data_IF_946794755768
#
_entry.id   IF_946794755768
#
_cell.length_a   1.000
_cell.length_b   1.000
_cell.length_c   1.000
_cell.angle_alpha   90.00
_cell.angle_beta   90.00
_cell.angle_gamma   90.00
#
_symmetry.space_group_name_H-M   'P 1'
#
loop_
_entity.id
_entity.type
_entity.pdbx_description
1 polymer ?
#
# COMPACT_ATOMS: atom_id res chain seq x y z
N UNK A 1 -35.62 11.43 -0.01
CA UNK A 1 -34.92 12.83 -1.08
C UNK A 1 -33.49 11.94 -1.41
N UNK A 2 -32.80 12.01 -2.36
CA UNK A 2 -31.78 12.12 -3.07
C UNK A 2 -30.87 12.67 -2.97
N UNK A 3 -29.67 12.97 -2.34
CA UNK A 3 -28.28 13.26 -2.77
C UNK A 3 -27.65 11.98 -2.42
N UNK A 4 -26.88 11.32 -2.99
CA UNK A 4 -25.48 10.68 -3.86
C UNK A 4 -24.22 10.87 -3.11
N UNK A 5 -23.59 10.04 -2.65
CA UNK A 5 -22.46 9.53 -2.12
C UNK A 5 -21.70 8.79 -2.89
N UNK A 6 -21.81 9.54 -4.01
CA UNK A 6 -21.15 8.87 -5.33
C UNK A 6 -19.69 9.80 -5.54
N UNK A 7 -19.03 10.29 -5.25
CA UNK A 7 -18.04 10.81 -5.91
C UNK A 7 -17.00 11.36 -4.71
N UNK A 8 -16.24 10.51 -4.63
CA UNK A 8 -15.12 10.33 -3.88
C UNK A 8 -14.15 9.03 -4.69
N UNK A 9 -13.88 9.35 -5.72
CA UNK A 9 -13.20 7.74 -6.51
C UNK A 9 -11.98 8.62 -7.16
N UNK A 10 -10.64 8.79 -6.86
CA UNK A 10 -9.60 9.49 -7.14
C UNK A 10 -8.92 7.83 -6.99
N UNK A 11 -9.26 6.30 -7.61
CA UNK A 11 -8.83 5.46 -7.37
C UNK A 11 -8.71 5.43 -9.34
N UNK A 12 -7.50 5.12 -9.86
CA UNK A 12 -7.63 5.26 -11.20
C UNK A 12 -8.34 3.99 -11.74
N UNK A 13 -9.34 4.18 -12.57
CA UNK A 13 -9.88 3.14 -13.19
C UNK A 13 -9.03 1.89 -13.57
N UNK A 14 -9.08 0.54 -13.31
CA UNK A 14 -8.24 0.03 -13.62
C UNK A 14 -8.71 -0.53 -15.14
N UNK A 15 -8.01 0.04 -16.01
CA UNK A 15 -8.27 -0.04 -17.73
C UNK A 15 -7.49 -1.44 -18.34
N UNK A 16 -8.57 -1.96 -18.60
CA UNK A 16 -8.27 -3.54 -19.41
C UNK A 16 -7.41 -3.11 -20.29
N UNK A 17 -6.09 -2.76 -20.45
CA UNK A 17 -5.06 -2.90 -21.06
C UNK A 17 -4.75 -4.13 -21.75
N UNK A 18 -4.04 -4.78 -22.38
CA UNK A 18 -3.85 -5.85 -23.37
C UNK A 18 -2.24 -6.75 -22.44
N UNK A 19 -2.61 -7.75 -21.63
CA UNK A 19 -1.73 -8.44 -20.50
C UNK A 19 -0.47 -9.57 -21.60
N UNK A 20 -0.87 -9.39 -22.10
CA UNK A 20 -0.51 -10.47 -23.49
C UNK A 20 1.64 -10.22 -23.78
N UNK A 21 1.76 -9.27 -22.95
CA UNK A 21 3.23 -9.04 -22.90
C UNK A 21 4.01 -9.64 -21.47
N UNK A 22 3.38 -9.97 -20.57
CA UNK A 22 3.27 -10.29 -19.33
C UNK A 22 2.79 -11.77 -19.13
N UNK A 23 3.87 -12.80 -19.37
CA UNK A 23 3.70 -14.31 -18.64
C UNK A 23 3.68 -14.51 -17.61
N UNK A 24 2.79 -15.24 -17.15
CA UNK A 24 2.46 -15.87 -15.92
C UNK A 24 1.54 -14.81 -14.76
N UNK A 25 0.86 -13.95 -15.34
CA UNK A 25 -0.03 -13.09 -14.57
C UNK A 25 -0.65 -13.55 -14.00
N UNK A 26 -1.68 -14.32 -15.08
CA UNK A 26 -3.20 -14.79 -13.85
C UNK A 26 -2.54 -16.01 -13.23
N UNK A 27 -1.23 -16.54 -13.34
CA UNK A 27 -0.95 -17.47 -12.16
C UNK A 27 -0.23 -16.70 -10.56
N UNK A 28 0.43 -15.30 -11.12
CA UNK A 28 0.55 -14.36 -10.26
C UNK A 28 -0.80 -14.23 -8.93
N UNK A 29 -1.99 -13.87 -10.01
CA UNK A 29 -3.02 -13.21 -9.05
C UNK A 29 -3.65 -14.25 -8.63
N UNK A 30 -4.14 -15.73 -9.36
CA UNK A 30 -4.44 -16.90 -8.37
C UNK A 30 -3.49 -17.14 -7.35
N UNK A 31 -2.15 -17.00 -7.38
CA UNK A 31 -1.33 -17.04 -6.08
C UNK A 31 -1.71 -16.12 -4.91
N UNK A 32 -1.80 -15.21 -5.36
CA UNK A 32 -2.34 -14.01 -4.14
C UNK A 32 -3.74 -14.56 -3.73
N UNK A 33 -4.17 -14.04 -4.42
CA UNK A 33 -5.87 -15.00 -3.97
C UNK A 33 -6.10 -15.76 -2.86
N UNK A 34 -5.11 -17.03 -3.50
CA UNK A 34 -4.90 -18.17 -2.38
C UNK A 34 -4.60 -18.18 -1.25
N UNK A 35 -3.49 -17.36 -1.25
CA UNK A 35 -2.43 -16.85 -0.14
C UNK A 35 -3.08 -15.66 0.77
N UNK A 36 -3.77 -14.67 0.41
CA UNK A 36 -4.20 -13.88 1.31
C UNK A 36 -5.87 -14.14 1.71
N UNK A 37 -6.84 -15.16 0.98
CA UNK A 37 -8.18 -15.77 0.78
C UNK A 37 -9.07 -14.45 0.32
N UNK A 38 -8.15 -13.55 -0.71
CA UNK A 38 -8.83 -12.65 -1.52
C UNK A 38 -8.95 -12.51 -2.79
N UNK A 39 -9.96 -11.52 -3.26
CA UNK A 39 -10.21 -11.07 -4.60
C UNK A 39 -9.22 -10.04 -5.24
N UNK A 40 -8.27 -10.24 -6.39
CA UNK A 40 -7.37 -9.70 -6.57
C UNK A 40 -7.52 -9.39 -8.38
N UNK A 41 -7.16 -8.24 -8.19
CA UNK A 41 -7.48 -7.18 -9.37
C UNK A 41 -5.72 -6.83 -9.75
N UNK A 42 -5.24 -6.92 -10.87
CA UNK A 42 -4.06 -6.34 -11.40
C UNK A 42 -4.23 -6.16 -12.41
N UNK A 43 -3.85 -4.55 -12.52
CA UNK A 43 -4.35 -3.44 -13.72
C UNK A 43 -2.83 -2.82 -13.67
N UNK A 44 -3.07 -1.87 -14.98
CA UNK A 44 -1.96 -1.10 -15.70
C UNK A 44 -0.76 -1.18 -16.14
N UNK A 45 -0.75 -2.19 -17.42
CA UNK A 45 0.88 -2.78 -17.44
C UNK A 45 2.14 -2.06 -18.07
N UNK A 46 1.74 -0.75 -18.87
CA UNK A 46 2.03 0.24 -19.48
C UNK A 46 2.20 0.00 -20.80
N UNK A 47 2.22 0.21 -22.28
CA UNK A 47 2.51 -0.07 -23.54
C UNK A 47 3.36 -0.32 -23.87
N UNK A 48 4.59 -0.55 -22.85
CA UNK A 48 5.75 -0.51 -23.55
C UNK A 48 6.71 -1.74 -23.31
N UNK A 49 7.13 -2.85 -24.26
CA UNK A 49 8.00 -4.29 -23.99
C UNK A 49 8.78 -3.78 -22.51
N UNK A 50 9.56 -2.60 -22.19
CA UNK A 50 10.60 -2.44 -21.49
C UNK A 50 10.20 -2.40 -20.45
N UNK A 51 9.35 -2.04 -20.04
CA UNK A 51 8.82 -2.35 -18.55
C UNK A 51 7.57 -2.62 -18.45
N UNK A 52 6.81 -3.05 -17.57
CA UNK A 52 5.61 -2.72 -16.85
C UNK A 52 5.66 -2.53 -15.49
N UNK A 53 4.66 -2.15 -15.29
CA UNK A 53 4.43 -1.25 -13.61
C UNK A 53 3.10 -1.57 -12.59
N UNK A 54 3.26 -2.56 -12.19
CA UNK A 54 1.73 -3.26 -12.06
C UNK A 54 0.78 -2.50 -10.68
N UNK A 55 -0.36 -2.09 -10.71
CA UNK A 55 -1.01 -1.78 -10.30
C UNK A 55 -1.83 -3.14 -9.25
N UNK A 56 -1.70 -3.03 -8.33
CA UNK A 56 -2.09 -4.57 -7.34
C UNK A 56 -3.44 -3.65 -6.47
N UNK A 57 -4.29 -4.37 -6.72
CA UNK A 57 -5.81 -4.47 -5.64
C UNK A 57 -6.09 -5.82 -4.75
N UNK A 58 -6.03 -5.98 -3.55
CA UNK A 58 -6.10 -7.14 -3.16
C UNK A 58 -7.37 -6.68 -2.17
N UNK A 59 -8.43 -7.37 -1.96
CA UNK A 59 -9.62 -7.23 -1.62
C UNK A 59 -9.79 -8.10 -0.55
N UNK A 60 -9.65 -7.97 0.69
CA UNK A 60 -9.76 -9.21 1.59
C UNK A 60 -11.04 -9.21 2.44
N UNK A 61 -12.03 -9.68 3.13
CA UNK A 61 -13.15 -10.04 3.83
C UNK A 61 -12.57 -9.70 5.22
N UNK A 62 -11.91 -8.91 5.76
CA UNK A 62 -11.23 -8.57 7.23
C UNK A 62 -11.29 -7.40 7.71
N UNK A 63 -11.40 -7.25 8.84
CA UNK A 63 -11.41 -5.95 9.39
C UNK A 63 -9.74 -5.39 9.35
N UNK A 64 -9.28 -4.32 9.73
CA UNK A 64 -7.93 -4.24 9.65
C UNK A 64 -7.40 -4.68 10.86
N UNK A 65 -8.21 -4.72 12.45
CA UNK A 65 -7.78 -5.39 13.43
C UNK A 65 -7.54 -6.97 13.42
N UNK A 66 -8.05 -7.33 12.40
CA UNK A 66 -7.98 -9.04 11.94
C UNK A 66 -7.08 -9.50 11.16
N UNK A 67 -6.97 -8.42 9.82
CA UNK A 67 -5.75 -8.30 8.97
C UNK A 67 -4.66 -8.37 9.13
N UNK A 68 -4.60 -7.28 10.42
CA UNK A 68 -3.00 -7.21 11.66
C UNK A 68 -2.80 -8.04 12.47
N UNK A 69 -3.88 -8.62 12.94
CA UNK A 69 -3.56 -9.70 13.81
C UNK A 69 -3.20 -11.17 13.75
N UNK A 70 -3.70 -10.84 12.36
CA UNK A 70 -3.37 -12.81 11.63
C UNK A 70 -2.03 -12.37 10.67
N UNK A 71 -1.96 -11.26 10.03
CA UNK A 71 -0.17 -11.33 9.56
C UNK A 71 0.38 -10.85 10.96
N UNK A 72 0.17 -10.53 12.11
CA UNK A 72 1.17 -10.66 12.97
C UNK A 72 1.32 -12.38 13.88
N UNK A 73 0.51 -12.72 13.55
CA UNK A 73 0.62 -14.34 14.00
C UNK A 73 2.17 -15.21 13.55
N UNK A 74 2.68 -15.65 14.21
CA UNK A 74 4.08 -16.96 13.51
C UNK A 74 2.98 -17.54 12.63
N UNK A 75 3.66 -17.53 11.16
CA UNK A 75 3.25 -18.88 10.43
C UNK A 75 3.13 -19.72 10.98
N UNK A 76 2.22 -21.00 10.95
CA UNK A 76 2.52 -22.17 11.30
C UNK A 76 2.16 -22.97 9.57
N UNK A 77 2.47 -22.14 8.45
CA UNK A 77 2.51 -22.70 7.36
C UNK A 77 3.26 -23.95 6.51
N UNK A 78 2.49 -25.19 6.54
CA UNK A 78 3.55 -25.99 5.92
C UNK A 78 4.01 -25.70 4.05
N UNK A 79 4.88 -25.22 4.16
CA UNK A 79 5.71 -24.80 3.04
C UNK A 79 6.12 -23.91 2.39
N UNK A 80 6.75 -23.00 3.44
CA UNK A 80 7.67 -21.89 3.65
C UNK A 80 9.04 -22.61 3.19
N UNK A 81 10.05 -22.34 2.75
CA UNK A 81 11.28 -22.61 2.17
C UNK A 81 11.78 -23.10 3.78
N UNK A 82 12.89 -23.76 4.30
CA UNK A 82 13.09 -24.12 5.62
C UNK A 82 14.28 -23.10 5.91
N UNK A 83 14.56 -22.23 5.04
CA UNK A 83 15.30 -20.96 5.36
C UNK A 83 15.18 -19.99 5.50
N UNK A 84 13.53 -19.40 5.23
CA UNK A 84 12.74 -18.25 4.95
C UNK A 84 12.69 -17.76 6.96
N UNK A 85 12.90 -16.71 6.76
CA UNK A 85 12.35 -16.35 8.31
C UNK A 85 10.95 -16.00 8.59
N UNK A 86 10.58 -15.51 9.51
CA UNK A 86 9.45 -15.69 10.21
C UNK A 86 8.55 -14.49 9.38
N UNK A 87 8.71 -14.15 8.16
CA UNK A 87 8.59 -12.84 7.41
C UNK A 87 6.90 -13.28 6.84
N UNK A 88 6.49 -11.90 7.46
CA UNK A 88 4.85 -11.86 7.29
C UNK A 88 4.43 -12.23 5.73
N UNK A 89 5.40 -11.03 4.94
CA UNK A 89 5.27 -11.24 3.17
C UNK A 89 5.80 -12.05 2.71
N UNK A 90 6.63 -13.33 3.08
CA UNK A 90 7.08 -14.12 2.28
C UNK A 90 6.57 -14.72 0.73
N UNK A 91 5.28 -15.29 0.98
CA UNK A 91 4.41 -15.38 0.04
C UNK A 91 3.96 -14.73 -0.68
N UNK A 92 4.23 -13.22 -0.35
CA UNK A 92 4.14 -12.49 -1.51
C UNK A 92 5.05 -12.44 -2.46
N UNK A 93 6.03 -12.16 -1.61
CA UNK A 93 7.77 -12.10 -2.25
C UNK A 93 8.11 -13.29 -3.19
N UNK A 94 7.47 -14.33 -2.75
CA UNK A 94 7.66 -15.43 -3.62
C UNK A 94 7.08 -15.83 -5.10
N UNK A 95 5.61 -15.02 -4.88
CA UNK A 95 5.02 -15.22 -5.97
C UNK A 95 5.21 -13.94 -6.83
N UNK A 96 6.31 -12.83 -6.37
CA UNK A 96 6.25 -11.82 -7.47
C UNK A 96 7.60 -11.95 -7.81
N UNK A 97 8.85 -12.79 -6.97
CA UNK A 97 9.66 -12.87 -7.67
C UNK A 97 10.08 -14.08 -8.48
N UNK A 98 8.52 -15.20 -8.77
CA UNK A 98 8.52 -16.14 -9.27
C UNK A 98 7.78 -15.25 -11.20
N UNK A 99 7.08 -14.28 -10.96
CA UNK A 99 6.32 -13.59 -11.91
C UNK A 99 7.87 -12.92 -12.91
N UNK A 100 8.46 -12.40 -11.94
CA UNK A 100 9.86 -11.48 -12.50
C UNK A 100 10.42 -12.65 -13.17
N UNK A 101 10.62 -14.16 -12.84
CA UNK A 101 11.98 -14.95 -13.51
C UNK A 101 11.52 -15.27 -14.56
N UNK A 102 10.03 -15.02 -15.14
CA UNK A 102 9.55 -15.98 -15.87
C UNK A 102 8.83 -14.39 -17.38
N UNK A 103 9.59 -13.41 -17.21
CA UNK A 103 9.69 -12.46 -18.03
C UNK A 103 10.87 -11.82 -18.00
N UNK A 104 11.49 -11.22 -19.08
CA UNK A 104 12.90 -10.70 -19.67
C UNK A 104 12.74 -8.75 -19.19
N UNK A 105 11.05 -8.82 -19.47
CA UNK A 105 10.80 -7.30 -19.17
C UNK A 105 10.91 -7.17 -17.67
N UNK A 106 11.61 -5.59 -17.33
CA UNK A 106 11.53 -5.04 -15.74
C UNK A 106 9.47 -5.50 -15.12
N UNK A 107 9.77 -5.80 -14.56
CA UNK A 107 8.47 -5.63 -13.56
C UNK A 107 8.59 -5.19 -12.23
N UNK A 108 7.34 -3.52 -12.31
CA UNK A 108 7.66 -3.22 -11.06
C UNK A 108 6.34 -2.94 -10.68
N UNK A 109 5.85 -2.73 -9.20
CA UNK A 109 4.52 -2.43 -8.68
C UNK A 109 4.91 -1.02 -8.24
N UNK A 110 3.67 -0.11 -9.18
CA UNK A 110 3.72 1.26 -9.30
C UNK A 110 2.97 1.65 -7.70
N UNK A 111 1.82 0.66 -7.41
CA UNK A 111 0.88 1.07 -6.25
C UNK A 111 0.40 -0.65 -5.74
N UNK A 112 0.26 -1.40 -4.55
CA UNK A 112 -0.54 -1.80 -3.75
C UNK A 112 -1.24 -1.27 -2.92
N UNK A 113 -2.67 -1.41 -3.29
CA UNK A 113 -4.27 -1.51 -2.44
C UNK A 113 -4.37 -2.80 -1.78
N UNK A 114 -4.48 -2.48 -0.63
CA UNK A 114 -5.11 -3.40 0.36
C UNK A 114 -6.59 -2.87 0.87
N UNK A 115 -7.90 -3.38 0.20
CA UNK A 115 -8.88 -2.95 0.70
C UNK A 115 -9.53 -4.14 1.24
N UNK A 116 -10.08 -3.66 2.69
CA UNK A 116 -10.19 -4.32 4.00
C UNK A 116 -11.73 -4.15 4.14
N UNK A 117 -12.97 -4.41 5.12
CA UNK A 117 -14.21 -4.16 5.50
C UNK A 117 -14.09 -2.74 6.24
N UNK A 118 -12.84 -2.30 6.60
CA UNK A 118 -12.87 -0.77 7.40
C UNK A 118 -12.44 0.00 7.24
N UNK A 119 -11.46 -0.58 6.36
CA UNK A 119 -10.19 0.35 6.17
C UNK A 119 -9.53 -0.14 4.61
N UNK A 120 -9.20 1.04 3.50
CA UNK A 120 -8.47 0.99 2.50
C UNK A 120 -7.24 1.25 2.91
N UNK A 121 -5.77 0.62 2.34
CA UNK A 121 -3.91 0.71 2.66
C UNK A 121 -3.87 1.15 1.19
N UNK A 122 -3.01 2.21 1.07
CA UNK A 122 -2.86 2.58 -0.61
C UNK A 122 -1.56 2.45 -0.44
N UNK A 123 -0.30 1.91 -0.79
CA UNK A 123 0.94 1.85 -0.73
C UNK A 123 1.40 1.89 -2.10
N UNK A 124 2.13 3.15 -2.24
CA UNK A 124 2.33 4.04 -3.35
C UNK A 124 4.16 3.43 -3.81
N UNK A 125 4.51 3.50 -4.85
CA UNK A 125 6.02 3.35 -4.96
C UNK A 125 7.07 4.71 -4.74
N UNK A 126 7.81 4.53 -4.15
CA UNK A 126 8.86 5.82 -3.94
C UNK A 126 10.50 5.84 -4.53
N UNK A 127 10.52 4.38 -4.94
CA UNK A 127 11.38 4.62 -5.41
C UNK A 127 11.45 2.91 -6.93
N UNK A 128 12.80 2.42 -7.36
CA UNK A 128 12.52 1.38 -8.26
C UNK A 128 12.33 -0.17 -7.33
N UNK A 129 11.14 -0.73 -7.50
CA UNK A 129 10.91 -1.96 -6.29
C UNK A 129 10.66 -1.66 -4.92
N UNK A 130 10.50 -0.61 -4.67
CA UNK A 130 10.18 0.09 -3.22
C UNK A 130 9.39 -0.92 -2.27
N UNK A 131 7.90 -1.28 -2.85
CA UNK A 131 6.90 -1.51 -2.50
C UNK A 131 7.20 -3.22 -2.11
N UNK A 132 8.11 -4.13 -2.98
CA UNK A 132 8.61 -5.00 -2.69
C UNK A 132 9.39 -5.07 -1.35
N UNK A 133 10.55 -4.34 -2.07
CA UNK A 133 11.67 -4.09 -0.67
C UNK A 133 11.18 -3.93 0.65
N UNK A 134 10.40 -3.37 0.73
CA UNK A 134 9.35 -2.50 1.85
C UNK A 134 8.27 -2.97 2.89
N UNK A 135 7.66 -3.88 1.71
CA UNK A 135 6.15 -4.53 2.39
C UNK A 135 6.65 -5.08 3.95
N UNK A 136 7.59 -5.76 4.15
CA UNK A 136 7.67 -6.48 5.38
C UNK A 136 7.68 -5.80 6.31
N UNK A 137 8.49 -4.02 5.96
CA UNK A 137 8.46 -3.24 7.43
C UNK A 137 7.40 -2.73 7.46
N UNK A 138 6.60 -1.62 5.83
CA UNK A 138 5.55 -1.45 6.01
C UNK A 138 4.10 -2.01 7.05
N UNK A 139 4.48 -3.35 6.67
CA UNK A 139 3.70 -4.22 7.68
C UNK A 139 3.95 -4.54 8.97
N UNK A 140 4.90 -4.66 9.50
CA UNK A 140 5.52 -4.43 10.73
C UNK A 140 5.15 -2.97 11.24
N UNK A 141 5.58 -1.87 10.70
CA UNK A 141 5.03 -0.75 11.62
C UNK A 141 3.49 -0.50 11.41
N UNK A 142 2.54 -0.77 10.77
CA UNK A 142 1.45 -0.82 10.76
C UNK A 142 0.83 -1.43 11.90
N UNK A 143 1.80 -3.20 12.07
CA UNK A 143 1.34 -3.42 13.66
C UNK A 143 1.63 -2.63 14.79
N UNK A 144 3.12 -2.15 14.60
CA UNK A 144 3.53 -1.28 15.47
C UNK A 144 2.67 -0.63 16.00
N UNK A 145 1.95 0.48 14.87
CA UNK A 145 1.68 2.04 15.26
C UNK A 145 -0.06 1.34 15.20
N UNK A 146 -0.51 0.40 15.58
CA UNK A 146 -1.78 0.26 15.52
C UNK A 146 -2.27 1.00 16.66
N UNK A 147 -2.39 1.25 17.88
CA UNK A 147 -3.14 1.60 19.06
C UNK A 147 -2.73 3.05 18.50
N UNK A 148 -1.76 3.95 18.02
CA UNK A 148 -1.96 5.26 18.26
C UNK A 148 -2.53 5.76 16.84
N UNK A 149 -2.16 5.58 15.43
CA UNK A 149 -3.19 5.76 14.39
C UNK A 149 -4.55 5.49 14.50
N UNK A 150 -5.29 4.43 15.53
CA UNK A 150 -6.56 4.25 15.83
C UNK A 150 -6.85 5.14 16.92
N UNK A 151 -6.09 6.41 17.19
CA UNK A 151 -6.89 6.55 18.36
C UNK A 151 -6.93 6.01 20.02
N UNK A 152 -6.24 4.95 19.85
CA UNK A 152 -6.26 4.29 21.18
C UNK A 152 -7.42 3.29 20.50
N UNK A 153 -7.35 2.82 19.72
CA UNK A 153 -8.53 1.61 18.99
C UNK A 153 -9.90 2.19 19.41
N UNK A 154 -10.36 3.51 19.83
CA UNK A 154 -11.06 4.45 19.35
C UNK A 154 -11.81 4.82 18.06
N UNK A 155 -11.12 5.15 17.11
CA UNK A 155 -11.47 5.61 15.26
C UNK A 155 -10.47 4.70 14.86
N UNK A 156 -10.90 4.13 13.85
CA UNK A 156 -10.30 3.16 12.63
C UNK A 156 -10.21 4.22 11.68
N UNK A 157 -9.20 4.34 10.59
CA UNK A 157 -9.42 5.35 9.63
C UNK A 157 -9.93 4.61 8.73
N UNK A 158 -10.62 4.90 7.87
CA UNK A 158 -11.16 4.06 6.92
C UNK A 158 -10.41 4.18 5.80
N UNK A 159 -9.08 5.03 5.16
CA UNK A 159 -8.74 5.10 4.25
C UNK A 159 -6.71 5.57 4.91
N UNK A 160 -6.14 4.86 4.44
CA UNK A 160 -4.35 5.17 4.51
C UNK A 160 -3.37 5.08 3.47
N UNK A 161 -2.86 6.07 3.85
CA UNK A 161 -1.89 6.30 2.27
C UNK A 161 -0.56 6.23 2.86
N UNK A 162 0.33 5.92 2.10
CA UNK A 162 1.95 5.05 2.82
C UNK A 162 2.62 5.57 0.96
N UNK A 163 3.60 6.24 1.35
CA UNK A 163 3.44 7.14 2.45
C UNK A 163 3.31 8.72 1.54
N UNK A 164 3.13 9.51 2.26
CA UNK A 164 2.61 11.30 1.81
C UNK A 164 3.95 11.75 2.15
N UNK A 165 4.62 12.54 1.06
CA UNK A 165 5.27 13.84 0.99
C UNK A 165 4.97 15.09 1.32
N UNK A 166 5.59 16.31 1.24
CA UNK A 166 5.25 17.30 1.94
C UNK A 166 5.66 18.23 0.64
N UNK A 167 4.64 19.24 0.05
CA UNK A 167 5.29 19.84 -1.49
C UNK A 167 6.04 21.20 -0.53
N UNK A 168 7.39 21.46 -1.56
CA UNK A 168 7.68 22.40 -1.37
C UNK A 168 7.00 23.27 -1.33
N UNK A 169 5.97 24.21 -0.83
CA UNK A 169 5.60 25.13 -0.92
C UNK A 169 5.95 26.24 -0.36
N UNK A 170 6.68 27.04 -0.82
CA UNK A 170 7.68 28.23 -0.23
C UNK A 170 7.62 28.97 0.95
N UNK A 171 6.41 28.55 1.45
CA UNK A 171 6.12 29.44 2.94
C UNK A 171 5.19 28.61 3.88
N UNK A 172 5.63 27.40 3.83
CA UNK A 172 5.50 26.33 5.51
C UNK A 172 6.32 26.20 6.28
N UNK A 173 5.63 26.56 7.44
CA UNK A 173 6.27 26.71 8.75
C UNK A 173 7.83 25.70 9.04
N UNK A 174 9.11 26.50 9.35
CA UNK A 174 9.95 26.36 9.46
C UNK A 174 10.28 24.38 10.46
N UNK A 175 9.30 23.67 10.70
CA UNK A 175 8.87 22.67 11.51
C UNK A 175 9.08 21.51 10.30
N UNK A 176 8.82 21.66 9.20
CA UNK A 176 8.33 20.49 8.21
C UNK A 176 9.69 20.46 7.30
N UNK A 177 10.56 21.26 6.99
CA UNK A 177 11.67 20.69 5.84
C UNK A 177 12.65 19.83 5.57
N UNK A 178 11.91 18.98 5.30
CA UNK A 178 13.22 17.61 5.14
C UNK A 178 12.47 16.74 4.42
N UNK A 179 11.80 16.57 2.94
CA UNK A 179 11.95 15.95 1.95
C UNK A 179 11.68 16.33 1.01
N UNK A 180 12.72 15.90 0.37
CA UNK A 180 13.69 15.88 -1.22
C UNK A 180 13.11 14.85 -1.91
N UNK A 181 11.98 15.48 -3.30
CA UNK A 181 11.35 14.72 -4.63
C UNK A 181 12.42 14.17 -4.90
N UNK A 182 13.56 14.11 -5.22
CA UNK A 182 14.36 13.42 -6.08
C UNK A 182 15.15 12.53 -5.69
N UNK A 183 15.42 12.29 -4.13
CA UNK A 183 16.49 11.17 -3.66
C UNK A 183 15.45 10.46 -2.69
N UNK A 184 14.36 9.96 -2.70
CA UNK A 184 13.33 9.08 -1.78
C UNK A 184 14.88 7.62 -1.52
N UNK A 185 14.68 7.72 -0.11
CA UNK A 185 15.49 6.39 0.54
C UNK A 185 14.22 5.43 1.42
N UNK A 186 15.03 4.56 1.51
CA UNK A 186 14.39 3.02 2.13
C UNK A 186 13.12 3.86 3.15
N UNK A 187 13.61 5.14 4.35
CA UNK A 187 13.52 5.68 5.46
C UNK A 187 12.13 6.18 5.15
N UNK A 188 11.74 6.64 3.88
CA UNK A 188 10.87 7.81 3.45
C UNK A 188 9.15 7.22 3.37
N UNK A 189 8.97 5.91 3.51
CA UNK A 189 7.81 5.19 3.85
C UNK A 189 7.44 5.09 5.28
N UNK A 190 8.42 5.99 6.09
CA UNK A 190 8.35 5.77 7.56
C UNK A 190 8.17 7.40 8.12
N UNK A 191 8.16 8.68 7.35
CA UNK A 191 7.80 9.34 7.66
C UNK A 191 6.47 9.92 7.96
N UNK A 192 5.55 9.63 7.17
CA UNK A 192 4.28 10.43 7.39
C UNK A 192 3.58 9.10 6.64
N UNK A 193 1.88 9.12 7.34
CA UNK A 193 0.93 8.55 6.57
C UNK A 193 -0.08 9.15 6.20
N UNK A 194 -0.04 9.35 4.94
CA UNK A 194 -2.01 10.49 5.10
C UNK A 194 -3.23 9.39 5.56
N UNK A 195 -4.24 9.95 6.92
CA UNK A 195 -5.31 8.86 6.88
C UNK A 195 -6.15 10.19 6.83
N UNK A 196 -7.58 9.17 6.46
CA UNK A 196 -9.10 9.78 6.41
C UNK A 196 -10.30 9.37 7.41
N UNK A 197 -10.95 9.78 8.33
CA UNK A 197 -11.61 8.93 9.37
C UNK A 197 -12.90 10.00 8.98
N UNK A 198 -14.04 8.51 9.69
CA UNK A 198 -15.17 8.99 8.86
C UNK A 198 -15.45 10.17 10.16
N UNK A 199 -15.16 10.32 11.60
CA UNK A 199 -15.49 11.82 11.90
C UNK A 199 -15.03 13.16 11.47
N UNK A 200 -13.99 12.63 10.28
CA UNK A 200 -13.53 14.39 10.32
C UNK A 200 -13.80 14.43 8.68
N UNK A 201 -13.88 15.71 7.92
CA UNK A 201 -14.08 15.32 6.33
C UNK A 201 -12.58 16.04 5.83
N UNK A 202 -11.81 16.32 6.67
CA UNK A 202 -10.61 16.71 6.97
C UNK A 202 -8.94 15.38 7.19
N UNK A 203 -8.49 15.52 5.69
CA UNK A 203 -7.30 14.81 6.18
C UNK A 203 -6.64 14.93 7.06
N UNK A 204 -5.91 13.77 7.59
CA UNK A 204 -5.28 13.57 8.70
C UNK A 204 -3.77 13.36 8.16
N UNK A 205 -2.54 14.01 8.93
CA UNK A 205 -1.10 13.10 8.95
C UNK A 205 -0.44 12.66 10.00
N UNK A 206 -0.32 11.13 10.06
CA UNK A 206 0.35 10.64 10.77
C UNK A 206 1.68 10.73 10.48
N UNK A 207 2.31 11.17 11.65
CA UNK A 207 3.67 11.14 11.93
C UNK A 207 4.50 9.77 12.66
N UNK A 208 5.11 9.51 11.93
CA UNK A 208 5.48 7.78 12.86
C UNK A 208 6.53 7.94 14.08
N UNK A 209 7.13 9.13 13.45
CA UNK A 209 8.53 9.21 14.68
C UNK A 209 7.70 9.89 15.95
N UNK A 210 7.16 10.68 15.71
CA UNK A 210 6.09 11.54 17.15
C UNK A 210 4.73 10.49 17.49
N UNK A 211 4.60 9.62 16.87
CA UNK A 211 3.20 8.91 17.07
C UNK A 211 2.20 9.84 17.20
N UNK A 212 2.09 10.35 16.47
CA UNK A 212 1.20 11.87 16.50
C UNK A 212 0.27 12.18 15.11
N UNK A 213 -1.02 12.91 15.27
CA UNK A 213 -2.08 12.77 14.18
C UNK A 213 -1.60 14.84 14.41
N UNK A 214 -1.37 15.26 13.00
CA UNK A 214 -1.39 16.52 12.90
C UNK A 214 -2.85 16.71 11.67
N UNK A 215 -3.58 17.47 11.81
CA UNK A 215 -4.74 18.37 11.46
C UNK A 215 -4.57 18.91 10.59
N UNK A 216 -4.73 19.22 9.33
CA UNK A 216 -4.48 20.36 8.63
C UNK A 216 -5.30 20.02 6.59
N UNK A 217 -5.48 20.71 5.91
CA UNK A 217 -5.67 20.77 4.74
C UNK A 217 -4.76 20.01 3.86
N UNK A 218 -4.77 18.81 3.35
CA UNK A 218 -3.85 17.97 2.86
C UNK A 218 -4.51 17.82 1.02
N UNK A 219 -3.71 18.46 0.44
CA UNK A 219 -4.15 18.46 -0.78
C UNK A 219 -3.50 17.39 -1.74
N UNK A 220 -4.54 16.21 -1.79
CA UNK A 220 -3.85 14.93 -3.07
C UNK A 220 -3.90 15.69 -4.28
N UNK A 221 -2.43 15.50 -4.44
CA UNK A 221 -2.23 15.62 -6.25
C UNK A 221 -3.20 14.67 -7.09
N UNK A 222 -4.08 15.15 -7.58
CA UNK A 222 -4.76 14.32 -8.95
C UNK A 222 -3.75 14.54 -10.19
N UNK A 223 -3.61 13.54 -11.03
CA UNK A 223 -2.97 13.75 -12.05
C UNK A 223 -3.66 14.21 -13.38
#
# INVERSE_FOLDING_TARGET
MSKSGNEFFNNPKIGTQSTDHIVGLEVFRKGLEKHFFAEVSIGNYGLKEESANLIIDIKCNLSLDEALFYINKPSTCSGRPKNSGEEKTILFLLAYSKLKKLNTTTIDISELTISLLDTTILISKIYDQSIADQLENIFTELINHNIYYTKGLNETPFEVFIPVFEEDTLESDVKLKNIVSDNNNTNDYFGFWGMYYDQTEEAAIYDLNTKTIIFGDIQILSE
#
